data_IF_822577464072
#
_entry.id   IF_822577464072
#
_cell.length_a   1.000
_cell.length_b   1.000
_cell.length_c   1.000
_cell.angle_alpha   90.00
_cell.angle_beta   90.00
_cell.angle_gamma   90.00
#
_symmetry.space_group_name_H-M   'P 1'
#
loop_
_entity.id
_entity.type
_entity.pdbx_description
1 polymer ?
#
# COMPACT_ATOMS: atom_id res chain seq x y z
N UNK A 1 -74.08 30.24 -20.24
CA UNK A 1 -73.30 29.90 -18.66
C UNK A 1 -72.41 28.71 -19.58
N UNK A 2 -70.97 28.83 -19.96
CA UNK A 2 -69.87 28.41 -20.12
C UNK A 2 -69.17 27.94 -19.17
N UNK A 3 -69.18 26.82 -17.97
CA UNK A 3 -68.44 26.19 -17.72
C UNK A 3 -66.93 25.94 -17.94
N UNK A 4 -65.77 26.53 -16.94
CA UNK A 4 -64.78 26.14 -17.38
C UNK A 4 -64.36 25.22 -16.55
N UNK A 5 -63.49 24.28 -17.03
CA UNK A 5 -62.81 23.35 -16.44
C UNK A 5 -61.60 23.34 -16.33
N UNK A 6 -60.83 23.59 -14.73
CA UNK A 6 -59.65 24.16 -14.20
C UNK A 6 -58.79 22.70 -14.25
N UNK A 7 -58.24 21.86 -15.44
CA UNK A 7 -57.51 20.65 -15.04
C UNK A 7 -56.29 20.75 -14.58
N UNK A 8 -56.37 20.60 -13.13
CA UNK A 8 -54.87 20.76 -12.31
C UNK A 8 -53.90 19.74 -12.90
N UNK A 9 -52.89 20.22 -13.46
CA UNK A 9 -52.08 18.97 -13.91
C UNK A 9 -50.84 19.00 -12.21
N UNK A 10 -50.93 17.75 -11.34
CA UNK A 10 -50.08 17.44 -10.64
C UNK A 10 -48.68 17.28 -11.21
N UNK A 11 -47.75 17.85 -11.16
CA UNK A 11 -46.48 17.24 -11.67
C UNK A 11 -45.85 16.42 -10.04
N UNK A 12 -45.28 14.94 -10.51
CA UNK A 12 -44.86 14.50 -9.18
C UNK A 12 -43.53 15.16 -9.45
N UNK A 13 -42.93 15.77 -8.47
CA UNK A 13 -42.04 16.13 -8.09
C UNK A 13 -41.35 14.69 -7.45
N UNK A 14 -40.30 14.23 -8.34
CA UNK A 14 -39.52 13.22 -8.27
C UNK A 14 -38.05 13.69 -7.31
N UNK A 15 -38.40 14.15 -6.14
CA UNK A 15 -36.78 14.30 -5.80
C UNK A 15 -36.29 13.03 -5.56
N UNK A 16 -35.29 13.19 -6.71
CA UNK A 16 -33.95 12.24 -6.54
C UNK A 16 -33.39 12.61 -5.58
N UNK A 17 -33.35 11.74 -4.54
CA UNK A 17 -32.28 11.55 -2.93
C UNK A 17 -31.08 11.04 -3.99
N UNK A 18 -30.11 11.82 -4.56
CA UNK A 18 -28.63 11.89 -4.96
C UNK A 18 -28.17 11.16 -3.97
N UNK A 19 -28.19 9.60 -3.64
CA UNK A 19 -27.39 8.85 -2.53
C UNK A 19 -26.05 9.27 -3.10
N UNK A 20 -25.44 10.22 -2.01
CA UNK A 20 -23.65 10.65 -2.30
C UNK A 20 -23.09 9.48 -2.47
N UNK A 21 -22.38 9.04 -3.25
CA UNK A 21 -21.58 7.86 -3.28
C UNK A 21 -20.36 7.86 -2.41
N UNK A 22 -20.66 6.82 -1.68
CA UNK A 22 -19.86 6.67 -0.49
C UNK A 22 -18.14 6.17 -0.44
N UNK A 23 -17.32 7.58 -0.83
CA UNK A 23 -16.06 7.32 -0.96
C UNK A 23 -14.87 7.23 0.47
N UNK A 24 -13.78 6.61 0.48
CA UNK A 24 -12.85 6.75 1.33
C UNK A 24 -11.55 6.62 0.70
N UNK A 25 -9.96 6.87 1.83
CA UNK A 25 -8.95 6.96 0.83
C UNK A 25 -8.19 5.87 2.04
N UNK A 26 -6.97 5.43 1.53
CA UNK A 26 -6.24 4.74 1.90
C UNK A 26 -4.89 4.76 1.84
N UNK A 27 -4.24 5.14 2.14
CA UNK A 27 -2.72 5.47 2.18
C UNK A 27 -1.73 4.18 3.16
N UNK A 28 -1.15 3.98 1.95
CA UNK A 28 -0.01 2.71 2.84
C UNK A 28 1.53 3.36 2.43
N UNK A 29 2.52 3.76 3.19
CA UNK A 29 3.69 4.06 3.62
C UNK A 29 4.71 3.05 4.22
N UNK A 30 5.40 2.73 3.76
CA UNK A 30 7.28 2.30 5.19
C UNK A 30 7.61 4.12 5.67
N UNK A 31 7.55 4.15 6.88
CA UNK A 31 8.27 5.14 6.99
C UNK A 31 9.77 5.16 7.74
N UNK A 32 10.09 4.23 6.99
CA UNK A 32 11.86 4.31 7.11
C UNK A 32 12.33 4.43 8.64
N UNK A 33 12.12 2.96 9.66
CA UNK A 33 12.18 2.89 10.92
C UNK A 33 11.66 4.55 12.10
N UNK A 34 10.30 4.65 11.63
CA UNK A 34 9.31 5.73 12.69
C UNK A 34 10.29 7.39 11.71
N UNK A 35 10.69 7.40 10.80
CA UNK A 35 11.17 8.68 10.37
C UNK A 35 12.45 8.91 11.13
N UNK A 36 12.76 8.34 11.61
CA UNK A 36 14.42 8.45 12.80
C UNK A 36 15.50 8.91 11.81
N UNK A 37 15.75 7.39 10.72
CA UNK A 37 17.36 7.62 9.65
C UNK A 37 17.10 9.40 9.51
N UNK A 38 15.93 10.39 9.57
CA UNK A 38 16.36 11.70 8.61
C UNK A 38 15.84 12.68 9.61
N UNK A 39 16.69 13.69 9.61
CA UNK A 39 16.41 14.73 10.59
C UNK A 39 14.92 15.40 10.14
N UNK A 40 14.42 15.69 11.57
CA UNK A 40 13.12 16.24 11.23
C UNK A 40 11.46 14.88 10.59
N UNK A 41 12.07 13.75 10.15
CA UNK A 41 11.24 12.70 9.67
C UNK A 41 9.86 12.51 10.13
N UNK A 42 10.02 12.46 11.61
CA UNK A 42 8.63 12.14 12.28
C UNK A 42 7.35 13.14 12.36
N UNK A 43 8.40 14.98 12.38
CA UNK A 43 7.38 15.84 11.57
C UNK A 43 7.19 15.86 10.58
N UNK A 44 7.68 15.40 9.56
CA UNK A 44 7.33 14.95 7.95
C UNK A 44 6.20 13.97 7.92
N UNK A 45 6.21 13.17 8.89
CA UNK A 45 5.76 11.90 8.99
C UNK A 45 4.12 12.74 9.22
N UNK A 46 4.14 13.12 10.53
CA UNK A 46 2.23 13.98 11.10
C UNK A 46 2.24 14.90 10.01
N UNK A 47 2.80 15.71 9.32
CA UNK A 47 2.47 16.72 8.53
C UNK A 47 2.01 16.11 7.26
N UNK A 48 2.61 15.19 6.52
CA UNK A 48 2.20 14.80 5.56
C UNK A 48 0.93 14.03 5.60
N UNK A 49 0.84 13.19 7.00
CA UNK A 49 -0.53 12.61 7.25
C UNK A 49 -1.78 13.31 7.42
N UNK A 50 -1.42 14.85 7.73
CA UNK A 50 -2.24 15.75 8.79
C UNK A 50 -3.29 16.64 7.13
N UNK A 51 -2.11 16.50 5.80
CA UNK A 51 -2.11 17.12 5.43
C UNK A 51 -3.01 16.24 4.03
N UNK A 52 -3.05 15.01 3.94
CA UNK A 52 -3.37 14.22 2.65
C UNK A 52 -4.98 14.00 3.53
N UNK A 53 -5.05 13.52 4.70
CA UNK A 53 -6.10 13.24 5.49
C UNK A 53 -6.64 11.87 5.25
N UNK A 54 -6.11 10.76 5.21
CA UNK A 54 -6.61 9.25 4.45
C UNK A 54 -7.23 8.92 5.48
N UNK A 55 -8.46 8.23 5.46
CA UNK A 55 -9.19 7.63 6.50
C UNK A 55 -8.55 6.34 7.31
N UNK A 56 -8.04 5.48 6.81
CA UNK A 56 -6.95 4.37 7.31
C UNK A 56 -5.20 5.00 6.70
N UNK A 57 -5.00 4.36 7.29
CA UNK A 57 -3.29 5.02 7.30
C UNK A 57 -2.77 3.50 7.81
N UNK A 58 -2.13 2.28 6.57
CA UNK A 58 -0.98 1.77 6.86
C UNK A 58 0.05 1.72 6.67
N UNK A 59 1.24 1.69 8.06
CA UNK A 59 2.48 1.97 8.16
C UNK A 59 3.56 0.83 8.31
N UNK A 60 4.39 0.83 7.37
CA UNK A 60 5.53 -0.22 7.78
C UNK A 60 7.07 0.57 8.40
N UNK A 61 7.49 -0.54 9.43
CA UNK A 61 9.01 0.14 10.34
C UNK A 61 8.26 0.73 11.25
N UNK A 62 7.18 0.46 11.74
CA UNK A 62 6.77 1.25 13.38
C UNK A 62 7.61 0.07 14.43
N UNK A 63 8.63 0.80 14.89
CA UNK A 63 9.95 -0.41 15.66
C UNK A 63 9.55 0.14 17.21
N UNK A 64 8.91 1.12 17.48
CA UNK A 64 8.64 1.84 19.06
C UNK A 64 9.21 1.95 19.80
N UNK A 65 10.64 2.36 19.72
CA UNK A 65 12.08 2.72 19.70
C UNK A 65 11.71 3.58 21.08
N UNK A 66 13.02 3.07 21.44
CA UNK A 66 12.56 3.61 23.51
C UNK A 66 11.71 3.14 23.89
N UNK A 67 11.07 2.05 23.82
CA UNK A 67 9.84 1.48 24.39
C UNK A 67 8.60 2.38 24.05
N UNK A 68 8.67 3.36 23.60
CA UNK A 68 7.18 3.71 23.10
C UNK A 68 6.40 3.34 22.81
N UNK A 69 5.24 3.84 22.28
CA UNK A 69 4.04 3.66 21.18
C UNK A 69 4.10 4.27 19.94
N UNK A 70 4.66 4.40 19.14
CA UNK A 70 4.70 5.18 18.21
C UNK A 70 3.40 5.91 17.60
N UNK A 71 2.10 4.59 17.49
CA UNK A 71 1.58 5.15 16.83
C UNK A 71 0.46 5.55 17.98
N UNK A 72 0.45 5.86 19.25
CA UNK A 72 0.02 6.73 20.15
C UNK A 72 0.64 8.02 20.16
N UNK A 73 1.75 8.47 19.86
CA UNK A 73 2.05 9.76 20.21
C UNK A 73 1.99 10.29 18.61
N UNK A 74 1.63 9.57 17.23
CA UNK A 74 1.44 10.26 16.11
C UNK A 74 0.24 10.64 16.45
N UNK A 75 -0.57 9.64 16.84
CA UNK A 75 -2.42 9.81 17.31
C UNK A 75 -2.85 11.07 17.68
N UNK A 76 -1.71 11.38 18.49
CA UNK A 76 -1.42 12.98 19.58
C UNK A 76 -0.74 13.39 18.82
N UNK A 77 -0.12 13.53 18.06
CA UNK A 77 0.82 14.51 17.26
C UNK A 77 -0.17 15.36 15.94
N UNK A 78 -1.11 14.40 15.36
CA UNK A 78 -1.93 14.73 14.44
C UNK A 78 -3.22 15.50 15.16
N UNK A 79 -3.66 15.03 15.97
CA UNK A 79 -4.95 16.07 17.02
C UNK A 79 -4.31 17.19 17.17
N UNK A 80 -3.10 17.66 18.29
CA UNK A 80 -2.50 18.80 17.67
C UNK A 80 -2.57 19.73 16.31
N UNK A 81 -2.77 18.90 15.70
CA UNK A 81 -3.14 19.22 13.93
C UNK A 81 -4.78 19.55 13.98
N UNK A 82 -5.00 18.98 14.35
CA UNK A 82 -7.07 18.90 14.30
C UNK A 82 -7.22 17.70 13.51
N UNK A 83 -6.34 16.70 13.58
CA UNK A 83 -6.80 15.74 12.74
C UNK A 83 -7.31 14.25 13.44
N UNK A 84 -8.31 13.79 13.37
CA UNK A 84 -8.41 13.06 14.52
C UNK A 84 -8.52 11.61 14.30
N UNK A 85 -7.79 10.63 14.72
CA UNK A 85 -7.26 9.31 14.71
C UNK A 85 -7.27 8.34 16.01
N UNK A 86 -7.62 7.01 15.70
CA UNK A 86 -7.24 6.24 16.23
C UNK A 86 -6.62 5.14 15.98
N UNK A 87 -6.29 4.45 17.00
CA UNK A 87 -4.70 3.85 16.81
C UNK A 87 -4.95 2.58 17.75
N UNK A 88 -4.10 1.73 18.33
CA UNK A 88 -3.63 0.30 18.84
C UNK A 88 -2.34 0.02 18.76
N UNK A 89 -1.76 -1.05 20.11
CA UNK A 89 -0.07 -1.14 19.85
C UNK A 89 -0.46 -2.31 18.90
N UNK A 90 1.05 -1.90 17.46
CA UNK A 90 1.22 -3.05 17.09
C UNK A 90 2.51 -2.86 17.19
N UNK A 91 3.48 -3.55 16.38
CA UNK A 91 4.97 -3.46 16.30
C UNK A 91 5.30 -3.63 14.44
N UNK A 92 6.80 -3.18 14.40
CA UNK A 92 6.63 -3.13 12.95
C UNK A 92 5.98 -2.55 11.82
N UNK A 93 4.99 -2.75 12.00
CA UNK A 93 3.66 -2.16 11.80
C UNK A 93 2.77 -1.04 12.44
N UNK A 94 2.34 -0.08 11.22
CA UNK A 94 1.08 0.76 12.55
C UNK A 94 -0.33 1.06 11.75
N UNK A 95 -1.02 0.80 12.44
CA UNK A 95 -2.42 1.27 11.84
C UNK A 95 -3.44 2.11 12.57
N UNK A 96 -3.53 3.48 11.46
CA UNK A 96 -4.65 4.55 11.66
C UNK A 96 -5.75 4.19 10.92
N UNK A 97 -6.64 4.92 11.44
CA UNK A 97 -8.22 5.07 11.80
C UNK A 97 -8.97 6.40 11.74
N UNK A 98 -9.50 7.30 10.88
CA UNK A 98 -10.27 8.17 11.30
C UNK A 98 -11.82 7.70 11.78
N UNK A 99 -12.03 6.48 11.74
CA UNK A 99 -12.99 6.11 13.00
C UNK A 99 -12.90 4.70 13.83
N UNK A 100 -13.66 5.16 14.85
CA UNK A 100 -13.77 4.50 15.80
C UNK A 100 -13.10 2.82 16.01
N UNK A 101 -11.86 2.08 16.35
CA UNK A 101 -11.62 0.63 16.28
C UNK A 101 -13.23 0.09 17.42
N UNK A 102 -13.21 -1.25 16.16
CA UNK A 102 -14.27 -1.99 16.84
C UNK A 102 -13.83 -2.97 17.33
N UNK A 103 -12.83 -3.45 17.01
CA UNK A 103 -12.00 -4.41 17.33
C UNK A 103 -10.31 -4.92 16.57
N UNK A 104 -9.41 -5.58 17.19
CA UNK A 104 -7.80 -5.68 16.78
C UNK A 104 -7.65 -6.85 16.63
N UNK A 105 -6.94 -7.14 15.39
CA UNK A 105 -6.54 -8.84 15.87
C UNK A 105 -4.97 -8.95 15.01
N UNK A 106 -4.21 -9.06 16.21
CA UNK A 106 -2.71 -10.27 15.68
C UNK A 106 -2.76 -11.01 14.40
N UNK A 107 -2.56 -10.74 13.10
CA UNK A 107 -2.51 -12.17 12.45
C UNK A 107 -1.10 -12.84 12.62
N UNK A 108 -0.47 -12.17 12.13
CA UNK A 108 1.31 -12.91 11.70
C UNK A 108 1.77 -11.51 12.57
N UNK A 109 2.05 -12.48 14.23
CA UNK A 109 3.08 -11.52 15.00
C UNK A 109 4.74 -11.47 14.67
N UNK A 110 5.16 -10.29 14.41
CA UNK A 110 7.10 -10.09 14.54
C UNK A 110 7.41 -10.89 15.42
N UNK A 111 8.67 -11.72 14.87
CA UNK A 111 9.39 -12.56 15.54
C UNK A 111 10.70 -12.66 14.58
N UNK A 112 11.54 -12.22 14.91
CA UNK A 112 13.14 -12.30 14.45
C UNK A 112 13.20 -11.69 13.53
N UNK A 113 12.05 -10.42 13.66
CA UNK A 113 12.42 -8.92 12.52
C UNK A 113 12.27 -10.17 11.02
N UNK A 114 11.21 -11.04 10.66
CA UNK A 114 10.46 -11.47 10.10
C UNK A 114 9.54 -10.95 9.67
N UNK A 115 9.10 -9.57 9.78
CA UNK A 115 7.74 -8.76 9.33
C UNK A 115 6.23 -8.92 10.49
N UNK A 116 5.67 -8.72 10.24
CA UNK A 116 4.11 -8.68 10.80
C UNK A 116 2.97 -7.92 10.32
N UNK A 117 2.05 -9.02 10.35
CA UNK A 117 0.19 -8.34 9.80
C UNK A 117 -0.69 -8.45 11.47
N UNK A 118 -1.14 -7.03 10.94
CA UNK A 118 -2.07 -6.56 12.20
C UNK A 118 -3.76 -6.81 11.50
N UNK A 119 -4.47 -6.43 11.87
CA UNK A 119 -6.13 -5.62 11.61
C UNK A 119 -6.68 -4.87 12.59
N UNK A 120 -7.16 -4.26 12.20
CA UNK A 120 -8.09 -2.93 12.91
C UNK A 120 -9.55 -3.44 12.27
N UNK A 121 -10.34 -3.56 12.66
CA UNK A 121 -12.17 -3.46 12.08
C UNK A 121 -12.70 -2.03 12.57
N UNK A 122 -13.36 -1.13 11.67
CA UNK A 122 -14.34 -0.06 12.33
C UNK A 122 -15.84 -0.16 11.39
N UNK A 123 -16.43 0.45 11.82
CA UNK A 123 -17.87 0.80 11.30
C UNK A 123 -17.73 2.48 10.76
N UNK A 124 -17.74 2.72 9.39
CA UNK A 124 -17.53 3.59 8.33
C UNK A 124 -18.93 4.10 8.09
N UNK A 125 -20.21 4.54 9.03
CA UNK A 125 -21.34 5.31 8.62
C UNK A 125 -22.06 4.18 8.33
N UNK A 126 -22.15 2.79 8.73
CA UNK A 126 -23.03 1.71 8.86
C UNK A 126 -22.15 0.71 7.31
N UNK A 127 -20.69 0.93 7.02
CA UNK A 127 -20.49 0.07 6.19
C UNK A 127 -19.22 -0.59 7.38
N UNK A 128 -19.38 -2.12 7.52
CA UNK A 128 -18.54 -2.90 8.06
C UNK A 128 -17.07 -2.51 7.08
N UNK A 129 -15.74 -2.08 8.10
CA UNK A 129 -14.46 -2.30 7.23
C UNK A 129 -13.53 -3.33 8.41
N UNK A 130 -12.99 -3.78 7.57
CA UNK A 130 -11.26 -4.53 7.93
C UNK A 130 -9.98 -4.33 7.10
N UNK A 131 -9.33 -3.50 7.72
CA UNK A 131 -8.20 -3.05 7.39
C UNK A 131 -6.47 -3.61 7.98
N UNK A 132 -5.83 -4.05 7.02
CA UNK A 132 -4.92 -5.27 7.22
C UNK A 132 -3.62 -3.95 6.93
N UNK A 133 -2.49 -4.27 7.78
CA UNK A 133 -1.32 -3.46 7.51
C UNK A 133 -0.53 -4.60 7.68
N UNK A 134 0.79 -4.92 6.53
CA UNK A 134 1.37 -5.85 6.42
C UNK A 134 3.25 -4.77 6.32
N UNK A 135 4.05 -5.67 6.59
CA UNK A 135 5.24 -5.25 6.24
C UNK A 135 5.88 -6.89 6.51
N UNK A 136 6.50 -7.23 5.21
CA UNK A 136 6.69 -8.87 4.98
C UNK A 136 8.17 -9.30 5.28
N UNK A 137 8.62 -10.27 5.47
CA UNK A 137 10.24 -10.64 5.26
C UNK A 137 10.71 -9.93 4.31
N UNK A 138 11.89 -9.31 4.97
CA UNK A 138 12.84 -8.41 4.13
C UNK A 138 13.81 -9.04 3.30
N UNK A 139 14.14 -10.33 4.14
CA UNK A 139 14.87 -11.56 4.07
C UNK A 139 15.24 -12.51 2.94
N UNK A 140 15.73 -12.74 2.44
CA UNK A 140 15.42 -13.62 1.08
C UNK A 140 14.90 -13.24 0.04
N UNK A 141 15.37 -11.87 -0.21
CA UNK A 141 14.79 -11.21 -1.42
C UNK A 141 15.43 -11.20 -2.88
N UNK A 142 14.56 -12.51 -2.97
CA UNK A 142 14.83 -13.26 -4.62
C UNK A 142 14.79 -12.53 -5.99
N UNK A 143 14.27 -10.51 -5.75
CA UNK A 143 14.44 -10.06 -6.56
C UNK A 143 15.40 -9.63 -6.65
N UNK A 144 16.33 -9.65 -5.73
CA UNK A 144 17.90 -8.79 -5.81
C UNK A 144 18.98 -9.74 -6.75
N UNK A 145 18.07 -11.40 -6.49
CA UNK A 145 19.29 -12.67 -7.02
C UNK A 145 19.02 -12.41 -8.73
N UNK A 146 18.08 -11.82 -8.74
CA UNK A 146 17.58 -11.81 -10.49
C UNK A 146 19.14 -10.28 -10.84
N UNK A 147 18.90 -9.66 -9.82
CA UNK A 147 19.78 -8.16 -9.81
C UNK A 147 21.46 -8.70 -9.73
N UNK A 148 21.77 -9.55 -9.35
CA UNK A 148 23.49 -10.07 -9.11
C UNK A 148 23.43 -9.56 -7.86
N UNK A 149 22.70 -9.77 -6.34
CA UNK A 149 23.07 -9.55 -5.62
C UNK A 149 22.13 -10.94 -4.74
N UNK A 150 22.70 -11.08 -3.55
CA UNK A 150 22.34 -12.03 -2.79
C UNK A 150 21.57 -11.07 -1.21
N UNK A 151 20.34 -11.37 -1.42
CA UNK A 151 18.77 -10.83 -1.28
C UNK A 151 18.60 -11.16 0.73
N UNK A 152 20.11 -11.25 1.41
CA UNK A 152 20.19 -11.44 2.55
C UNK A 152 21.15 -10.68 3.33
N UNK A 153 22.48 -11.03 2.22
CA UNK A 153 23.75 -10.99 2.83
C UNK A 153 24.22 -9.15 1.85
N UNK A 154 23.27 -8.75 0.55
CA UNK A 154 24.14 -8.06 -0.30
C UNK A 154 25.14 -8.35 -0.81
N UNK A 155 25.60 -8.93 -0.90
CA UNK A 155 27.05 -9.44 -1.57
C UNK A 155 26.59 -9.78 -2.80
N UNK A 156 27.57 -9.48 -3.63
CA UNK A 156 27.48 -10.12 -5.35
C UNK A 156 27.48 -11.13 -5.54
N UNK A 157 26.52 -11.96 -6.50
CA UNK A 157 26.72 -13.13 -6.73
C UNK A 157 25.97 -13.28 -8.44
N UNK A 158 26.20 -14.69 -8.93
CA UNK A 158 25.69 -15.17 -10.25
C UNK A 158 24.33 -14.88 -10.08
N UNK A 159 23.76 -14.21 -11.47
CA UNK A 159 22.35 -14.53 -11.66
C UNK A 159 22.15 -15.35 -11.83
N UNK A 160 20.48 -15.82 -11.40
CA UNK A 160 20.01 -17.54 -11.22
C UNK A 160 19.82 -17.61 -12.93
N UNK A 161 19.66 -19.02 -13.30
CA UNK A 161 19.35 -19.35 -14.75
C UNK A 161 18.19 -19.66 -15.21
N UNK A 162 17.48 -19.96 -13.49
CA UNK A 162 16.23 -20.75 -14.37
C UNK A 162 14.89 -19.96 -13.48
N UNK A 163 13.25 -19.21 -14.01
CA UNK A 163 12.43 -19.35 -12.66
C UNK A 163 12.07 -20.25 -11.85
N UNK A 164 12.48 -21.43 -11.73
CA UNK A 164 12.56 -22.41 -10.40
C UNK A 164 13.63 -21.72 -9.37
N UNK A 165 14.75 -21.87 -9.72
CA UNK A 165 15.79 -21.14 -9.18
C UNK A 165 15.26 -20.23 -8.75
N UNK A 166 15.13 -18.92 -8.96
CA UNK A 166 14.58 -17.28 -8.21
C UNK A 166 13.41 -18.00 -7.05
N UNK A 167 12.26 -18.81 -7.70
CA UNK A 167 11.12 -19.39 -6.67
C UNK A 167 11.44 -20.06 -5.50
N UNK A 168 12.73 -20.84 -5.98
CA UNK A 168 13.14 -21.40 -4.56
C UNK A 168 13.51 -20.66 -3.77
N UNK A 169 14.43 -19.76 -3.85
CA UNK A 169 14.73 -18.74 -2.93
C UNK A 169 13.47 -17.77 -2.18
N UNK A 170 12.84 -17.09 -3.09
CA UNK A 170 11.61 -16.48 -2.58
C UNK A 170 10.80 -17.26 -1.60
N UNK A 171 10.56 -18.74 -2.03
CA UNK A 171 9.94 -19.06 -0.82
C UNK A 171 10.50 -19.51 0.37
N UNK A 172 11.87 -19.22 0.76
CA UNK A 172 12.60 -19.41 1.83
C UNK A 172 12.63 -18.06 3.38
N UNK A 173 11.90 -17.22 2.25
CA UNK A 173 11.49 -16.14 2.89
C UNK A 173 10.32 -16.84 4.26
N UNK A 174 9.75 -16.06 4.81
CA UNK A 174 8.17 -15.78 5.82
C UNK A 174 7.40 -15.61 5.06
N UNK A 175 7.51 -14.44 3.76
CA UNK A 175 5.71 -13.81 3.25
C UNK A 175 4.93 -14.71 2.82
N UNK A 176 5.44 -15.67 2.40
CA UNK A 176 3.96 -16.36 1.69
C UNK A 176 3.22 -17.10 2.42
N UNK A 177 3.91 -17.36 4.31
CA UNK A 177 3.68 -17.98 5.43
C UNK A 177 2.14 -16.94 5.36
N UNK A 178 2.92 -15.96 6.05
CA UNK A 178 2.06 -14.65 6.94
C UNK A 178 1.29 -14.36 5.53
N UNK A 179 1.11 -14.21 4.39
CA UNK A 179 -0.01 -13.77 3.76
C UNK A 179 -1.34 -14.95 3.43
N UNK A 180 -0.76 -16.54 3.39
CA UNK A 180 -1.70 -17.42 3.71
C UNK A 180 -2.60 -17.20 5.18
N UNK A 181 -1.99 -16.72 6.53
CA UNK A 181 -2.55 -16.66 7.05
C UNK A 181 -3.46 -15.33 7.34
N UNK A 182 -2.81 -14.36 6.66
CA UNK A 182 -4.18 -13.28 5.63
C UNK A 182 -5.09 -13.61 5.53
N UNK A 183 -5.14 -14.47 4.77
CA UNK A 183 -6.20 -14.82 3.47
C UNK A 183 -7.25 -15.60 3.95
N UNK A 184 -6.69 -16.76 5.13
CA UNK A 184 -7.55 -17.17 6.00
C UNK A 184 -8.72 -16.01 7.10
N UNK A 185 -7.54 -15.27 7.64
CA UNK A 185 -8.42 -14.66 8.28
C UNK A 185 -9.24 -13.65 7.34
N UNK A 186 -9.31 -13.48 6.52
CA UNK A 186 -9.87 -12.33 5.80
C UNK A 186 -11.05 -12.83 5.04
N UNK A 187 -10.68 -14.02 4.99
CA UNK A 187 -12.24 -15.34 4.40
C UNK A 187 -13.00 -15.08 5.64
N UNK A 188 -12.94 -15.03 6.92
CA UNK A 188 -13.36 -15.22 8.24
C UNK A 188 -14.27 -13.75 7.89
N UNK A 189 -13.39 -12.57 8.29
CA UNK A 189 -14.41 -11.41 8.01
C UNK A 189 -14.64 -11.00 6.95
N UNK A 190 -14.74 -11.44 5.39
CA UNK A 190 -15.60 -11.50 4.42
C UNK A 190 -16.99 -12.20 4.82
N UNK A 191 -17.11 -13.48 5.50
CA UNK A 191 -18.12 -13.81 5.55
C UNK A 191 -18.98 -13.11 6.84
N UNK A 192 -18.39 -12.67 7.90
CA UNK A 192 -18.65 -11.52 8.73
C UNK A 192 -19.83 -10.18 7.82
N UNK A 193 -19.69 -9.92 6.59
CA UNK A 193 -19.52 -8.66 5.92
C UNK A 193 -18.95 -7.70 6.24
N UNK A 194 -17.36 -7.76 5.87
CA UNK A 194 -16.75 -6.53 6.07
C UNK A 194 -16.22 -6.46 4.46
N UNK A 195 -15.83 -5.27 4.66
CA UNK A 195 -14.74 -5.03 3.08
C UNK A 195 -13.92 -5.25 3.58
N UNK A 196 -12.72 -5.82 2.74
CA UNK A 196 -11.78 -6.14 3.17
C UNK A 196 -10.35 -5.22 2.19
N UNK A 197 -9.60 -4.58 3.13
CA UNK A 197 -8.35 -3.87 2.30
C UNK A 197 -7.35 -4.34 3.53
N UNK A 198 -5.93 -4.50 2.53
CA UNK A 198 -4.35 -5.00 3.04
C UNK A 198 -3.43 -3.92 2.47
N UNK A 199 -3.02 -3.06 3.30
CA UNK A 199 -2.07 -2.49 2.34
C UNK A 199 -0.54 -2.82 3.24
N UNK A 200 0.20 -3.04 2.75
CA UNK A 200 2.20 -2.67 3.39
C UNK A 200 2.89 -2.96 2.35
N UNK A 201 4.29 -2.95 2.61
CA UNK A 201 4.92 -3.03 2.33
C UNK A 201 5.36 -4.71 2.18
N UNK A 202 5.35 -4.98 1.05
CA UNK A 202 5.38 -6.63 0.94
C UNK A 202 7.01 -6.97 0.93
N UNK A 203 7.94 -6.34 0.54
CA UNK A 203 9.40 -6.84 0.12
C UNK A 203 9.26 -7.85 -0.78
N UNK A 204 8.22 -7.62 -2.00
CA UNK A 204 8.37 -8.82 -2.95
C UNK A 204 7.97 -7.71 -4.39
N UNK A 205 8.20 -7.93 -5.65
CA UNK A 205 7.68 -7.48 -6.51
C UNK A 205 6.33 -8.09 -7.07
N UNK A 206 5.65 -7.86 -8.38
CA UNK A 206 4.55 -8.15 -8.54
C UNK A 206 4.40 -8.92 -9.92
N UNK A 207 3.80 -9.90 -9.69
CA UNK A 207 4.07 -10.74 -11.34
C UNK A 207 3.12 -10.26 -12.57
N UNK A 208 2.18 -8.99 -11.91
CA UNK A 208 1.52 -7.82 -12.57
C UNK A 208 2.86 -6.88 -13.39
N UNK A 209 3.75 -6.62 -12.47
CA UNK A 209 4.84 -5.67 -13.18
C UNK A 209 6.34 -6.40 -13.90
N UNK A 210 6.41 -8.02 -13.68
CA UNK A 210 7.18 -8.72 -13.71
C UNK A 210 6.48 -9.60 -15.26
N UNK A 211 6.71 -9.14 -16.17
CA UNK A 211 5.39 -9.18 -17.13
C UNK A 211 6.45 -9.75 -18.31
N UNK A 212 5.87 -10.13 -19.55
CA UNK A 212 6.94 -10.02 -20.94
C UNK A 212 7.02 -9.02 -21.56
N UNK A 213 6.29 -7.62 -21.43
CA UNK A 213 6.84 -6.40 -21.68
C UNK A 213 8.00 -6.05 -21.14
N UNK A 214 8.22 -6.21 -19.66
CA UNK A 214 9.28 -5.68 -18.49
C UNK A 214 10.50 -6.61 -18.81
N UNK A 215 10.50 -7.65 -18.94
CA UNK A 215 11.51 -8.46 -19.12
C UNK A 215 12.67 -7.90 -19.51
N UNK A 216 13.01 -7.15 -19.78
CA UNK A 216 13.95 -6.27 -20.48
C UNK A 216 14.23 -5.50 -20.12
N UNK A 217 13.57 -4.93 -19.09
CA UNK A 217 13.58 -3.48 -18.42
C UNK A 217 14.55 -3.86 -16.80
N UNK A 218 14.63 -2.60 -16.08
CA UNK A 218 14.72 -2.66 -14.96
C UNK A 218 15.77 -3.35 -14.00
N UNK A 219 16.96 -4.20 -15.04
CA UNK A 219 17.03 -5.40 -14.73
C UNK A 219 16.77 -6.64 -14.28
N UNK A 220 15.89 -7.18 -15.04
CA UNK A 220 14.76 -8.09 -14.92
C UNK A 220 15.30 -8.97 -15.94
N UNK A 221 16.58 -8.85 -16.82
CA UNK A 221 17.46 -10.17 -17.47
C UNK A 221 16.17 -11.06 -18.03
N UNK A 222 16.03 -10.34 -18.41
CA UNK A 222 14.44 -11.59 -19.67
C UNK A 222 13.75 -12.60 -18.33
N UNK A 223 13.74 -12.12 -17.31
CA UNK A 223 12.80 -13.20 -16.57
C UNK A 223 11.16 -12.32 -16.06
N UNK A 224 10.47 -13.27 -16.53
CA UNK A 224 8.93 -13.61 -16.28
C UNK A 224 8.72 -14.03 -15.25
N UNK A 225 8.61 -13.52 -13.63
CA UNK A 225 8.56 -14.07 -12.61
C UNK A 225 6.48 -13.78 -11.82
N UNK A 226 6.34 -15.35 -11.69
CA UNK A 226 4.83 -15.46 -10.88
C UNK A 226 5.50 -15.35 -9.45
N UNK A 227 5.77 -13.93 -8.86
CA UNK A 227 6.07 -13.61 -7.56
C UNK A 227 4.86 -14.31 -6.51
N UNK A 228 5.16 -15.12 -5.87
CA UNK A 228 4.71 -15.61 -4.93
C UNK A 228 3.27 -14.94 -3.69
N UNK A 229 3.17 -13.88 -3.38
CA UNK A 229 2.80 -13.06 -2.67
C UNK A 229 1.71 -12.66 -3.12
N UNK A 230 2.00 -12.12 -3.97
CA UNK A 230 0.95 -11.40 -5.24
C UNK A 230 0.04 -12.52 -6.11
N UNK A 231 0.55 -13.51 -6.34
CA UNK A 231 0.03 -14.36 -7.03
C UNK A 231 -1.11 -15.35 -6.09
N UNK A 232 -0.88 -15.77 -4.95
CA UNK A 232 -1.72 -15.99 -3.56
C UNK A 232 -2.95 -14.66 -3.53
N UNK A 233 -2.81 -14.00 -3.32
CA UNK A 233 -3.79 -12.61 -2.95
C UNK A 233 -4.71 -12.93 -4.26
N UNK A 234 -3.85 -12.67 -5.78
CA UNK A 234 -5.05 -12.88 -7.06
C UNK A 234 -5.74 -13.94 -6.91
N UNK A 235 -5.52 -15.23 -7.08
CA UNK A 235 -5.94 -16.55 -6.55
C UNK A 235 -6.99 -16.64 -5.54
N UNK A 236 -6.37 -15.92 -4.23
CA UNK A 236 -7.83 -15.45 -3.65
C UNK A 236 -8.79 -14.79 -3.78
N UNK A 237 -8.86 -13.80 -4.87
CA UNK A 237 -9.55 -13.17 -5.91
C UNK A 237 -9.74 -11.70 -4.82
N UNK A 238 -8.29 -10.90 -4.09
CA UNK A 238 -8.20 -10.04 -4.22
C UNK A 238 -7.54 -8.81 -5.49
N UNK A 239 -7.43 -7.94 -5.49
CA UNK A 239 -7.13 -6.85 -6.70
C UNK A 239 -6.03 -5.82 -5.99
N UNK A 240 -5.33 -6.17 -6.83
CA UNK A 240 -4.25 -4.59 -6.80
C UNK A 240 -4.72 -3.36 -7.02
N UNK A 241 -4.86 -2.52 -6.58
CA UNK A 241 -5.55 -1.59 -6.37
C UNK A 241 -5.41 -0.46 -7.40
N UNK A 242 -3.91 -0.06 -7.49
CA UNK A 242 -3.00 0.19 -7.94
C UNK A 242 -2.67 -0.05 -9.55
N UNK A 243 -2.37 -1.83 -9.31
CA UNK A 243 -2.60 -2.24 -11.07
C UNK A 243 -4.07 -2.32 -11.69
N UNK A 244 -4.94 -2.27 -10.76
CA UNK A 244 -6.44 -2.41 -11.67
C UNK A 244 -6.75 -1.13 -11.73
N UNK A 245 -6.34 0.19 -11.76
CA UNK A 245 -6.34 1.85 -12.11
C UNK A 245 -5.44 1.75 -12.78
N UNK A 246 -4.59 1.50 -13.11
CA UNK A 246 -3.08 1.54 -14.24
C UNK A 246 -2.19 0.32 -15.13
N UNK A 247 -3.06 -0.26 -15.47
CA UNK A 247 -3.18 -1.44 -15.94
C UNK A 247 -1.96 -1.74 -16.86
N UNK A 248 -1.35 -0.24 -17.63
CA UNK A 248 -0.34 -0.11 -18.73
C UNK A 248 0.93 -0.42 -17.89
N UNK A 249 1.62 -1.00 -17.84
CA UNK A 249 2.97 -1.28 -16.76
C UNK A 249 4.00 -0.58 -17.68
N UNK A 250 4.16 -0.54 -18.90
CA UNK A 250 5.06 0.36 -19.21
C UNK A 250 5.28 1.98 -18.79
N UNK A 251 3.83 2.65 -19.08
CA UNK A 251 3.55 3.75 -18.48
C UNK A 251 3.27 4.44 -17.41
N UNK A 252 2.71 3.36 -16.58
CA UNK A 252 2.58 3.46 -15.26
C UNK A 252 3.39 2.38 -13.85
N UNK A 253 4.56 2.42 -14.04
CA UNK A 253 5.58 1.85 -13.28
C UNK A 253 5.27 1.10 -11.84
N UNK A 254 4.74 2.38 -11.53
CA UNK A 254 4.20 3.00 -10.39
C UNK A 254 5.58 1.96 -9.10
N UNK A 255 6.89 2.53 -8.97
CA UNK A 255 7.79 2.39 -8.50
C UNK A 255 7.37 3.09 -7.10
N UNK A 256 7.66 2.33 -6.05
CA UNK A 256 8.15 2.47 -4.37
C UNK A 256 9.04 2.73 -3.94
N UNK A 257 10.12 2.10 -4.42
CA UNK A 257 11.42 1.69 -3.71
C UNK A 257 12.48 1.33 -5.32
N UNK A 258 13.86 2.17 -4.77
CA UNK A 258 14.45 3.11 -4.00
C UNK A 258 13.63 4.79 -4.12
N UNK A 259 13.20 5.40 -3.48
CA UNK A 259 12.20 6.72 -3.60
C UNK A 259 13.73 7.61 -3.38
N UNK A 260 13.86 8.51 -4.07
CA UNK A 260 14.37 9.75 -3.78
C UNK A 260 14.70 9.99 -2.70
N UNK A 261 15.95 10.43 -1.87
CA UNK A 261 15.91 11.18 -0.61
C UNK A 261 17.17 12.09 -1.08
N UNK A 262 17.23 13.46 -0.85
CA UNK A 262 18.06 14.60 -0.93
C UNK A 262 18.53 14.69 0.60
N UNK A 263 18.34 14.21 1.65
CA UNK A 263 18.75 14.33 2.64
C UNK A 263 19.37 13.28 3.09
N UNK A 264 20.03 12.45 1.98
CA UNK A 264 20.77 11.14 2.29
C UNK A 264 21.81 11.09 0.46
N UNK A 265 23.01 10.84 1.04
CA UNK A 265 23.62 10.43 -0.39
C UNK A 265 23.05 9.50 -0.99
N UNK A 266 22.56 9.32 -2.76
CA UNK A 266 22.32 8.13 -3.27
C UNK A 266 23.20 6.82 -3.35
N UNK A 267 23.82 6.80 -2.78
CA UNK A 267 24.98 5.04 -2.52
C UNK A 267 24.23 4.64 -1.13
N UNK A 268 23.34 5.35 -0.24
CA UNK A 268 23.52 5.43 1.18
C UNK A 268 21.26 5.10 1.23
N UNK A 269 20.84 5.04 0.04
CA UNK A 269 19.33 4.14 -0.55
C UNK A 269 19.18 3.43 -1.54
N UNK A 270 20.51 2.99 -1.40
CA UNK A 270 20.65 1.42 -2.97
C UNK A 270 20.96 0.37 -1.44
N UNK A 271 20.48 -0.92 -1.90
CA UNK A 271 21.44 -2.00 -1.62
C UNK A 271 21.58 -3.19 -2.58
N UNK A 272 21.70 -2.49 -3.77
CA UNK A 272 22.05 -2.86 -5.10
C UNK A 272 22.94 -2.35 -5.64
N UNK A 273 23.83 -1.49 -5.48
CA UNK A 273 24.52 0.11 -6.06
C UNK A 273 24.88 -0.09 -7.74
N UNK A 274 25.07 -1.40 -8.23
CA UNK A 274 25.35 -1.84 -9.79
C UNK A 274 24.11 -1.73 -10.53
N UNK A 275 22.87 -1.92 -9.59
CA UNK A 275 21.67 -2.41 -10.41
C UNK A 275 20.73 -1.33 -10.53
N UNK A 276 19.86 -1.56 -11.68
CA UNK A 276 18.32 -1.03 -11.31
C UNK A 276 17.53 -1.75 -10.69
N UNK A 277 17.25 -1.17 -9.47
CA UNK A 277 16.35 -2.14 -8.30
C UNK A 277 15.65 -1.58 -7.90
N UNK A 278 15.04 -0.41 -8.82
CA UNK A 278 13.42 -0.01 -9.01
C UNK A 278 12.45 -1.25 -9.14
N UNK A 279 11.45 -1.05 -8.08
CA UNK A 279 10.26 -2.09 -8.36
C UNK A 279 9.27 -1.62 -7.51
N UNK A 280 7.84 -1.96 -7.38
CA UNK A 280 6.91 -1.43 -6.83
C UNK A 280 6.47 -2.74 -5.54
N UNK A 281 6.47 -2.33 -4.22
CA UNK A 281 6.38 -3.26 -3.33
C UNK A 281 5.71 -2.97 -2.12
N UNK A 282 5.37 -1.84 -2.18
CA UNK A 282 4.17 -1.19 -1.28
C UNK A 282 2.65 -1.52 -2.87
N UNK A 283 1.75 -1.63 -1.67
CA UNK A 283 0.53 -2.05 -2.11
C UNK A 283 -0.43 -1.89 -1.15
N UNK A 284 -1.78 -1.57 -1.67
CA UNK A 284 -3.16 -1.70 -1.37
C UNK A 284 -3.82 -3.01 -2.49
N UNK A 285 -3.86 -3.70 -1.48
CA UNK A 285 -4.81 -4.92 -2.45
C UNK A 285 -6.37 -4.79 -1.47
N UNK A 286 -7.49 -5.37 -2.30
CA UNK A 286 -8.88 -5.12 -1.94
C UNK A 286 -9.82 -6.04 -2.70
N UNK A 287 -10.97 -6.60 -2.01
CA UNK A 287 -11.97 -7.64 -2.45
C UNK A 287 -12.91 -6.80 -3.32
N UNK A 288 -13.18 -6.88 -4.40
CA UNK A 288 -13.80 -5.96 -5.37
C UNK A 288 -15.42 -6.55 -4.88
N UNK A 289 -15.96 -6.27 -3.76
CA UNK A 289 -17.34 -6.74 -3.79
C UNK A 289 -18.21 -5.56 -3.12
N UNK A 290 -19.62 -5.76 -3.46
CA UNK A 290 -20.50 -4.83 -3.02
C UNK A 290 -20.22 -3.63 -3.61
N UNK A 291 -19.85 -3.53 -4.91
CA UNK A 291 -19.60 -2.78 -5.58
C UNK A 291 -18.72 -1.85 -5.53
N UNK A 292 -17.90 -2.05 -4.75
CA UNK A 292 -16.87 -1.59 -3.93
C UNK A 292 -15.41 -1.38 -5.38
N UNK A 293 -15.06 -0.38 -6.09
CA UNK A 293 -14.16 -0.08 -6.45
C UNK A 293 -12.69 1.08 -6.85
N UNK A 294 -11.54 0.94 -7.49
CA UNK A 294 -10.98 1.97 -7.51
C UNK A 294 -11.17 3.29 -8.16
N UNK A 295 -11.18 4.15 -7.37
CA UNK A 295 -11.54 5.78 -7.81
C UNK A 295 -10.84 6.38 -8.86
N UNK A 296 -9.40 6.13 -8.02
CA UNK A 296 -7.91 6.96 -8.06
C UNK A 296 -6.89 6.36 -7.54
N UNK A 297 -5.77 6.50 -8.11
CA UNK A 297 -4.38 6.02 -6.80
C UNK A 297 -3.77 6.70 -7.19
N UNK A 298 -2.73 7.00 -6.65
CA UNK A 298 -1.69 7.53 -6.85
C UNK A 298 -0.43 7.51 -6.23
N UNK A 299 1.02 8.07 -6.77
CA UNK A 299 2.50 7.20 -5.53
C UNK A 299 2.67 8.37 -5.09
N UNK A 300 2.57 8.23 -3.58
CA UNK A 300 3.07 9.42 -2.58
C UNK A 300 4.53 9.86 -2.31
N UNK A 301 4.96 10.71 -2.75
CA UNK A 301 6.28 10.77 -2.39
C UNK A 301 7.60 11.46 -3.57
N UNK A 302 8.33 11.97 -3.64
CA UNK A 302 9.28 12.69 -4.65
C UNK A 302 8.90 12.05 -5.72
N UNK A 303 9.21 12.22 -6.78
CA UNK A 303 8.96 12.02 -8.23
C UNK A 303 9.98 10.98 -8.59
N UNK A 304 11.04 11.30 -8.79
CA UNK A 304 12.58 10.97 -8.77
C UNK A 304 12.89 9.26 -8.04
N UNK A 305 13.67 8.86 -8.80
CA UNK A 305 14.01 7.58 -8.33
C UNK A 305 15.68 7.19 -7.87
N UNK A 306 16.13 6.24 -7.16
CA UNK A 306 17.55 5.92 -7.55
C UNK A 306 17.92 4.40 -8.39
N UNK A 307 19.01 5.00 -9.39
CA UNK A 307 19.08 3.68 -10.51
C UNK A 307 20.80 3.54 -9.82
N UNK A 308 21.26 2.61 -9.90
CA UNK A 308 22.50 2.78 -9.94
C UNK A 308 24.05 3.06 -9.19
N UNK A 309 23.12 3.84 -7.78
CA UNK A 309 23.14 4.71 -6.61
C UNK A 309 23.20 6.18 -7.34
N UNK A 310 22.72 6.41 -8.40
CA UNK A 310 22.21 7.75 -8.96
C UNK A 310 20.99 8.05 -9.24
N UNK A 311 20.83 9.75 -8.61
CA UNK A 311 19.51 10.44 -8.92
C UNK A 311 19.15 10.05 -10.47
N UNK A 312 17.83 9.75 -10.40
CA UNK A 312 17.33 9.79 -12.07
C UNK A 312 16.07 10.61 -12.29
N UNK A 313 16.09 11.39 -13.05
CA UNK A 313 14.71 12.24 -13.08
C UNK A 313 13.64 11.14 -14.06
N UNK A 314 12.53 10.95 -12.82
CA UNK A 314 11.23 9.83 -13.49
C UNK A 314 10.30 10.41 -14.54
N UNK A 315 10.58 9.88 -15.87
CA UNK A 315 9.76 9.99 -16.65
C UNK A 315 7.98 9.11 -16.83
N UNK A 316 7.98 8.10 -16.21
CA UNK A 316 6.77 7.84 -16.31
C UNK A 316 5.22 8.66 -16.02
N UNK A 317 4.04 8.37 -16.31
CA UNK A 317 2.94 9.05 -16.36
C UNK A 317 2.61 8.20 -14.84
N UNK A 318 2.69 8.08 -14.20
CA UNK A 318 2.51 7.79 -12.97
C UNK A 318 1.93 9.30 -12.03
N UNK A 319 0.82 8.95 -11.17
CA UNK A 319 0.47 10.46 -10.78
C UNK A 319 1.06 10.75 -9.47
N UNK A 320 1.74 11.53 -8.96
CA UNK A 320 2.55 11.86 -8.54
C UNK A 320 1.77 12.68 -7.26
N UNK A 321 2.41 12.76 -6.23
CA UNK A 321 1.72 13.70 -5.10
C UNK A 321 2.91 13.67 -4.13
N UNK A 322 3.60 14.77 -4.47
CA UNK A 322 5.02 15.08 -4.02
C UNK A 322 4.90 15.73 -2.49
N UNK A 323 6.00 15.61 -2.10
CA UNK A 323 5.91 16.18 -0.70
C UNK A 323 6.10 17.61 -0.15
N UNK A 324 5.72 18.32 0.46
CA UNK A 324 5.62 19.72 1.16
C UNK A 324 7.02 19.69 1.76
N UNK A 325 7.99 19.10 1.59
CA UNK A 325 8.74 19.40 3.06
C UNK A 325 9.68 18.54 2.52
N UNK A 326 10.20 17.97 3.43
CA UNK A 326 11.19 17.13 4.05
C UNK A 326 10.90 15.58 3.71
N UNK A 327 11.51 14.59 2.85
CA UNK A 327 10.92 13.51 2.90
C UNK A 327 11.32 12.13 3.45
N UNK A 328 10.53 11.94 4.84
CA UNK A 328 11.83 10.98 5.82
C UNK A 328 11.83 9.59 5.82
N UNK A 329 11.70 9.14 4.41
CA UNK A 329 11.83 7.43 3.78
C UNK A 329 12.11 7.06 2.86
N UNK A 330 13.19 6.31 2.52
CA UNK A 330 13.28 5.34 1.25
C UNK A 330 12.61 4.85 -0.07
N UNK A 331 11.49 5.08 0.44
CA UNK A 331 10.08 4.68 0.16
C UNK A 331 9.44 5.62 -0.56
N UNK A 332 8.18 5.30 -1.51
CA UNK A 332 7.63 5.95 -1.64
C UNK A 332 6.28 5.21 -0.98
N UNK A 333 5.10 6.09 -0.63
CA UNK A 333 4.21 5.04 -0.55
C UNK A 333 2.54 5.22 -1.59
N UNK A 334 1.49 4.31 -1.51
CA UNK A 334 0.45 4.76 -2.52
C UNK A 334 -0.63 4.99 -1.38
N UNK A 335 -1.24 5.77 -2.23
CA UNK A 335 -2.57 6.72 -1.67
C UNK A 335 -3.74 6.30 -2.73
N UNK A 336 -4.59 5.05 -2.35
CA UNK A 336 -6.01 5.21 -3.18
C UNK A 336 -7.51 5.72 -2.69
N UNK A 337 -8.10 5.91 -3.49
CA UNK A 337 -9.31 6.44 -3.03
C UNK A 337 -10.49 5.29 -3.58
N UNK A 338 -11.03 4.90 -2.60
CA UNK A 338 -12.13 3.69 -3.27
C UNK A 338 -13.56 4.31 -3.13
N UNK A 339 -14.93 4.16 -3.60
CA UNK A 339 -15.90 4.42 -4.01
C UNK A 339 -16.78 3.28 -4.08
N UNK A 340 -17.64 3.52 -3.30
CA UNK A 340 -19.21 2.54 -3.65
C UNK A 340 -20.00 2.59 -4.90
N UNK A 341 -20.22 2.01 -5.42
CA UNK A 341 -21.13 2.33 -6.37
C UNK A 341 -22.48 2.19 -5.71
N UNK A 342 -23.52 2.93 -5.88
CA UNK A 342 -24.59 2.76 -5.21
C UNK A 342 -25.58 1.45 -6.54
N UNK A 343 -25.93 0.47 -5.62
CA UNK A 343 -26.61 -0.26 -6.29
C UNK A 343 -27.66 0.09 -6.33
N UNK A 344 -27.91 1.14 -8.03
CA UNK A 344 -29.52 0.95 -8.14
C UNK A 344 -30.26 -0.52 -8.61
N UNK A 345 -31.30 -0.89 -7.72
CA UNK A 345 -31.92 -1.81 -8.22
C UNK A 345 -32.73 -1.70 -8.73
N UNK A 346 -32.25 -2.22 -10.45
CA UNK A 346 -33.42 -1.59 -11.31
C UNK A 346 -35.00 -2.92 -11.55
#
# INVERSE_FOLDING_TARGET
MKKLFLLLLLFPFLLGCSQKEKEFTVLQWNIWQEGTVIPGGYNAIVNEIARLRPDFVTLSEVRNYENTNFTARLVQSLKEKGETYYSFYTYDTGLLSRYPITDSLTVFPEKNDHGSIYRLTADMNGQKIAVYTAHLDYLDDAYYNVRGYDGSTWEEIPIPTTVEEVLKRNVASQRDDAIRLFIEQAKKDRAAGYTIILGGDFNEPSHQDWTEETKDLYDHHGFVIPWTVPVLLDEAGLKDAYREFYPDVLNYPGFTYPSDNPAKPADKITWAPKADERDRIDYIWYYPEKGLKVKDAAIFGPKNSIVRAQRVQETSKDKFIEPLGVWPTDHKGVLVTFQYLSLIHI
#
